data_IF_235963454030
#
_entry.id   IF_235963454030
#
_cell.length_a   1.000
_cell.length_b   1.000
_cell.length_c   1.000
_cell.angle_alpha   90.00
_cell.angle_beta   90.00
_cell.angle_gamma   90.00
#
_symmetry.space_group_name_H-M   'P 1'
#
loop_
_entity.id
_entity.type
_entity.pdbx_description
1 polymer ?
#
# COMPACT_ATOMS: atom_id res chain seq x y z
N UNK A 1 -1.84 -10.50 -12.27
CA UNK A 1 -1.64 -11.50 -13.40
C UNK A 1 -3.33 -12.74 -13.03
N UNK A 2 -3.84 -13.21 -12.09
CA UNK A 2 -5.22 -13.34 -11.78
C UNK A 2 -6.26 -12.38 -12.43
N UNK A 3 -6.30 -10.94 -12.03
CA UNK A 3 -6.93 -9.83 -11.95
C UNK A 3 -7.08 -9.48 -13.63
N UNK A 4 -5.86 -9.51 -14.43
CA UNK A 4 -5.70 -9.25 -15.45
C UNK A 4 -6.26 -10.23 -15.97
N UNK A 5 -6.10 -11.61 -16.20
CA UNK A 5 -6.91 -13.06 -17.03
C UNK A 5 -7.74 -12.91 -16.69
N UNK A 6 -8.16 -13.21 -15.07
CA UNK A 6 -9.40 -13.18 -14.81
C UNK A 6 -10.59 -12.09 -14.62
N UNK A 7 -10.29 -11.17 -14.18
CA UNK A 7 -11.14 -9.67 -14.17
C UNK A 7 -11.31 -9.16 -14.84
N UNK A 8 -10.09 -8.59 -15.86
CA UNK A 8 -10.06 -8.00 -16.91
C UNK A 8 -10.18 -8.44 -18.52
N UNK A 9 -10.41 -9.78 -18.22
CA UNK A 9 -9.90 -10.99 -19.22
C UNK A 9 -9.11 -10.57 -20.39
N UNK A 10 -8.12 -10.10 -20.27
CA UNK A 10 -6.81 -10.01 -20.71
C UNK A 10 -6.11 -10.85 -21.43
N UNK A 11 -6.03 -11.03 -22.60
CA UNK A 11 -5.16 -12.53 -23.84
C UNK A 11 -3.95 -12.36 -23.76
N UNK A 12 -3.06 -11.67 -23.21
CA UNK A 12 -1.91 -11.05 -23.27
C UNK A 12 -1.28 -10.19 -22.01
N UNK A 13 -0.65 -10.69 -21.16
CA UNK A 13 0.22 -9.72 -20.46
C UNK A 13 1.50 -9.60 -20.51
N UNK A 14 2.62 -8.32 -20.85
CA UNK A 14 3.95 -8.09 -20.95
C UNK A 14 4.43 -7.50 -19.97
N UNK A 15 5.84 -7.84 -19.63
CA UNK A 15 6.72 -6.95 -18.92
C UNK A 15 8.11 -6.55 -19.26
N UNK A 16 9.03 -5.39 -19.31
CA UNK A 16 10.45 -5.11 -19.94
C UNK A 16 11.38 -4.98 -18.73
N UNK A 17 12.54 -4.85 -19.05
CA UNK A 17 13.43 -4.62 -18.02
C UNK A 17 14.63 -4.39 -18.53
N UNK A 18 15.59 -3.77 -17.82
CA UNK A 18 16.76 -3.29 -18.61
C UNK A 18 17.72 -4.21 -19.04
N UNK A 19 18.35 -4.31 -20.19
CA UNK A 19 18.92 -5.90 -20.64
C UNK A 19 19.86 -6.05 -19.48
N UNK A 20 20.97 -5.56 -18.76
CA UNK A 20 21.64 -6.01 -18.11
C UNK A 20 21.08 -6.16 -16.41
N UNK A 21 19.74 -5.95 -16.18
CA UNK A 21 19.36 -6.37 -14.91
C UNK A 21 18.99 -7.73 -14.63
N UNK A 22 19.65 -8.74 -14.29
CA UNK A 22 19.69 -9.98 -14.31
C UNK A 22 19.32 -10.41 -13.03
N UNK A 23 19.37 -9.33 -11.86
CA UNK A 23 17.76 -9.63 -11.08
C UNK A 23 16.23 -9.72 -11.31
N UNK A 24 16.13 -8.13 -12.25
CA UNK A 24 14.67 -8.41 -13.07
C UNK A 24 14.37 -9.98 -13.64
N UNK A 25 15.27 -9.70 -14.67
CA UNK A 25 15.31 -11.27 -15.22
C UNK A 25 14.68 -12.59 -14.94
N UNK A 26 15.67 -12.98 -13.66
CA UNK A 26 15.14 -13.90 -13.11
C UNK A 26 14.06 -14.16 -12.32
N UNK A 27 13.60 -13.08 -11.81
CA UNK A 27 12.06 -12.80 -11.33
C UNK A 27 11.13 -13.27 -12.76
N UNK A 28 11.14 -12.43 -13.26
CA UNK A 28 10.30 -12.41 -14.64
C UNK A 28 10.27 -14.00 -15.33
N UNK A 29 11.05 -14.29 -15.46
CA UNK A 29 11.04 -16.09 -15.70
C UNK A 29 10.92 -17.00 -14.76
N UNK A 30 11.04 -16.62 -13.54
CA UNK A 30 10.35 -17.48 -12.54
C UNK A 30 8.55 -17.06 -12.52
N UNK A 31 7.81 -16.38 -13.01
CA UNK A 31 6.81 -15.95 -13.09
C UNK A 31 6.50 -16.50 -14.30
N UNK A 32 7.23 -17.20 -14.97
CA UNK A 32 6.60 -17.91 -15.88
C UNK A 32 6.25 -17.04 -17.29
N UNK A 33 6.94 -16.04 -17.43
CA UNK A 33 6.52 -15.11 -18.42
C UNK A 33 8.05 -15.64 -19.51
N UNK A 34 7.52 -15.67 -20.78
CA UNK A 34 8.18 -16.20 -21.80
C UNK A 34 8.76 -14.55 -22.62
N UNK A 35 10.25 -15.08 -23.09
CA UNK A 35 11.01 -13.70 -23.59
C UNK A 35 10.71 -13.70 -25.32
N UNK A 36 10.49 -12.43 -25.57
CA UNK A 36 10.03 -12.12 -26.85
C UNK A 36 10.86 -11.01 -27.89
N UNK A 37 11.91 -10.55 -27.00
CA UNK A 37 12.95 -9.75 -27.40
C UNK A 37 13.68 -9.22 -26.70
N UNK A 38 14.71 -7.89 -27.56
CA UNK A 38 15.16 -6.16 -27.16
C UNK A 38 14.82 -5.35 -27.95
N UNK A 39 14.65 -4.79 -27.21
CA UNK A 39 13.96 -3.07 -28.13
C UNK A 39 15.11 -2.08 -27.84
N UNK A 40 15.70 -1.24 -28.18
CA UNK A 40 15.29 -1.08 -30.04
C UNK A 40 16.02 -2.72 -30.13
N UNK A 41 15.53 -3.33 -31.55
CA UNK A 41 16.48 -4.79 -32.15
C UNK A 41 18.05 -4.51 -31.93
N UNK A 42 18.56 -3.48 -32.51
CA UNK A 42 19.98 -3.14 -32.22
C UNK A 42 21.11 -2.66 -31.29
N UNK A 43 21.33 -3.35 -30.24
CA UNK A 43 22.13 -3.36 -29.15
C UNK A 43 22.31 -4.20 -27.90
N UNK A 44 22.63 -5.02 -28.27
CA UNK A 44 23.48 -5.58 -27.11
C UNK A 44 24.40 -4.41 -26.18
N UNK A 45 24.98 -3.86 -26.76
CA UNK A 45 25.56 -2.83 -26.26
C UNK A 45 25.03 -1.20 -25.27
N UNK A 46 23.73 -1.68 -25.88
CA UNK A 46 23.02 -0.18 -25.12
C UNK A 46 22.63 -0.49 -24.00
N UNK A 47 23.16 0.47 -23.26
CA UNK A 47 22.62 0.17 -21.61
C UNK A 47 20.80 0.74 -21.60
N UNK A 48 20.31 1.60 -22.50
CA UNK A 48 18.92 1.64 -22.57
C UNK A 48 18.06 0.24 -23.35
N UNK A 49 19.07 -0.32 -23.94
CA UNK A 49 17.51 -1.19 -24.23
C UNK A 49 16.85 -2.09 -23.50
N UNK A 50 15.89 -2.88 -23.61
CA UNK A 50 14.64 -3.40 -22.84
C UNK A 50 14.55 -4.64 -23.14
N UNK A 51 14.86 -5.73 -22.41
CA UNK A 51 14.00 -7.14 -22.70
C UNK A 51 12.76 -7.01 -22.30
N UNK A 52 11.91 -7.61 -23.32
CA UNK A 52 10.47 -7.67 -23.44
C UNK A 52 10.33 -9.02 -23.27
N UNK A 53 8.81 -9.56 -22.12
CA UNK A 53 8.76 -10.99 -22.25
C UNK A 53 6.75 -10.50 -22.09
N UNK A 54 6.65 -11.80 -21.74
CA UNK A 54 5.04 -11.86 -22.20
C UNK A 54 4.17 -13.42 -21.54
N UNK A 55 3.17 -13.37 -21.18
CA UNK A 55 2.86 -14.80 -20.55
C UNK A 55 1.06 -14.59 -21.10
N UNK A 56 0.45 -15.56 -21.62
CA UNK A 56 -0.30 -15.35 -22.14
C UNK A 56 -1.79 -16.02 -21.16
N UNK A 57 -2.73 -16.01 -21.20
CA UNK A 57 -4.20 -16.04 -20.83
C UNK A 57 -4.15 -18.03 -20.80
N UNK A 58 -4.17 -18.35 -21.48
CA UNK A 58 -3.80 -20.09 -21.53
C UNK A 58 -2.82 -20.48 -20.80
N UNK A 59 -1.14 -19.86 -20.94
CA UNK A 59 -0.14 -20.31 -20.04
C UNK A 59 -0.67 -19.99 -19.04
N UNK A 60 -1.11 -18.74 -18.79
CA UNK A 60 -2.10 -18.61 -17.28
C UNK A 60 -2.84 -19.65 -16.41
N UNK A 61 -3.67 -19.73 -17.09
CA UNK A 61 -5.14 -20.88 -16.96
C UNK A 61 -4.33 -22.42 -16.45
N UNK A 62 -3.11 -22.96 -17.55
CA UNK A 62 -2.19 -24.28 -17.40
C UNK A 62 -1.56 -24.10 -16.13
N UNK A 63 -0.90 -23.04 -15.60
CA UNK A 63 0.24 -23.07 -14.61
C UNK A 63 -0.42 -22.92 -13.47
N UNK A 64 -1.68 -22.58 -13.22
CA UNK A 64 -2.71 -22.59 -11.96
C UNK A 64 -3.78 -23.56 -12.05
N UNK A 65 -3.78 -24.44 -13.02
CA UNK A 65 -5.06 -25.66 -13.50
C UNK A 65 -6.23 -25.27 -12.81
N UNK A 66 -6.87 -23.99 -13.42
CA UNK A 66 -7.92 -23.34 -13.34
C UNK A 66 -9.00 -24.26 -14.36
N UNK A 67 -8.82 -25.13 -14.40
CA UNK A 67 -9.59 -26.52 -15.66
C UNK A 67 -10.89 -26.75 -15.15
N UNK A 68 -11.61 -25.57 -14.70
CA UNK A 68 -13.30 -26.69 -14.16
C UNK A 68 -13.69 -25.26 -13.47
N UNK A 69 -13.62 -24.31 -12.89
CA UNK A 69 -14.03 -23.50 -12.32
C UNK A 69 -15.55 -22.47 -13.52
N UNK A 70 -16.44 -22.51 -13.52
CA UNK A 70 -17.50 -22.10 -13.76
C UNK A 70 -17.78 -20.57 -12.96
N UNK A 71 -17.47 -19.57 -13.58
CA UNK A 71 -17.56 -18.13 -12.97
C UNK A 71 -18.86 -17.64 -13.16
N UNK A 72 -20.48 -17.94 -13.20
CA UNK A 72 -21.02 -17.08 -12.86
C UNK A 72 -20.98 -16.37 -12.02
N UNK A 73 -21.39 -14.99 -12.23
CA UNK A 73 -21.46 -13.55 -11.28
C UNK A 73 -22.20 -14.04 -10.63
N UNK A 74 -22.05 -14.21 -8.95
CA UNK A 74 -23.28 -14.57 -7.64
C UNK A 74 -23.10 -12.98 -7.02
N UNK A 75 -23.65 -12.18 -7.37
CA UNK A 75 -24.82 -11.13 -6.85
C UNK A 75 -25.99 -11.25 -6.87
N UNK A 76 -26.53 -12.08 -5.62
CA UNK A 76 -27.93 -12.17 -5.12
C UNK A 76 -27.86 -13.32 -3.97
N UNK A 77 -29.01 -12.91 -3.12
CA UNK A 77 -29.09 -13.27 -1.81
C UNK A 77 -28.14 -14.14 -0.74
N UNK A 78 -27.96 -13.53 0.04
CA UNK A 78 -27.44 -13.86 1.34
C UNK A 78 -28.24 -15.50 2.07
N UNK A 79 -27.15 -16.34 2.31
CA UNK A 79 -27.31 -17.31 3.25
C UNK A 79 -25.85 -17.31 4.02
N UNK A 80 -25.13 -17.17 5.30
CA UNK A 80 -24.40 -17.24 5.90
C UNK A 80 -23.68 -18.69 5.96
N UNK A 81 -22.70 -19.39 5.39
CA UNK A 81 -21.69 -20.29 5.50
C UNK A 81 -20.71 -20.25 6.22
N UNK A 82 -20.25 -19.05 7.19
CA UNK A 82 -18.77 -18.53 7.46
C UNK A 82 -19.13 -17.95 8.68
N UNK A 83 -20.19 -17.91 9.36
CA UNK A 83 -20.37 -17.10 10.93
C UNK A 83 -19.38 -18.05 11.57
N UNK A 84 -18.11 -17.74 11.66
CA UNK A 84 -17.33 -18.00 12.84
C UNK A 84 -17.82 -17.32 13.87
N UNK A 85 -18.67 -17.57 15.06
CA UNK A 85 -18.63 -16.18 16.29
C UNK A 85 -17.95 -16.13 16.60
N UNK A 86 -17.96 -14.63 17.12
CA UNK A 86 -17.03 -14.28 17.63
C UNK A 86 -16.48 -14.50 18.68
N UNK A 87 -14.85 -14.90 19.05
CA UNK A 87 -14.05 -15.50 20.09
C UNK A 87 -13.53 -13.85 20.90
N UNK A 88 -13.94 -14.60 22.08
CA UNK A 88 -13.58 -13.22 22.86
C UNK A 88 -12.02 -13.22 22.71
N UNK A 89 -11.07 -11.75 22.31
CA UNK A 89 -9.56 -11.77 22.17
C UNK A 89 -9.55 -10.79 23.65
N UNK A 90 -10.37 -11.06 24.65
CA UNK A 90 -8.69 -10.40 25.60
C UNK A 90 -7.85 -11.34 25.21
N UNK A 91 -6.49 -10.78 24.96
CA UNK A 91 -5.12 -11.65 24.39
C UNK A 91 -4.02 -9.69 23.65
N UNK A 92 -3.74 -9.64 24.81
CA UNK A 92 -2.05 -8.93 24.52
C UNK A 92 -1.96 -7.91 23.89
N UNK A 93 -2.48 -6.65 23.97
CA UNK A 93 -1.74 -5.80 23.65
C UNK A 93 -0.29 -5.54 23.87
N UNK A 94 0.38 -5.68 22.69
CA UNK A 94 1.79 -5.03 22.62
C UNK A 94 1.52 -3.61 23.07
N UNK A 95 2.07 -3.73 24.38
CA UNK A 95 2.37 -2.40 25.54
C UNK A 95 3.05 -1.26 24.40
N UNK A 96 2.39 -0.55 23.44
CA UNK A 96 3.03 0.92 23.52
C UNK A 96 3.29 1.71 24.44
N UNK A 97 4.12 1.51 25.18
CA UNK A 97 4.48 2.04 26.45
C UNK A 97 5.70 2.59 26.90
N UNK A 98 6.62 2.64 25.26
CA UNK A 98 7.58 3.92 25.84
C UNK A 98 7.28 5.09 25.70
N UNK A 99 8.35 5.94 26.67
CA UNK A 99 8.16 7.70 26.26
C UNK A 99 9.73 7.22 25.21
N UNK A 100 8.95 7.93 24.18
CA UNK A 100 10.20 8.94 23.10
C UNK A 100 11.04 9.47 23.70
N UNK A 101 12.68 9.45 23.80
CA UNK A 101 13.85 10.25 24.27
C UNK A 101 13.52 11.46 23.72
N UNK A 102 13.52 12.45 23.94
CA UNK A 102 13.56 13.89 23.36
C UNK A 102 12.13 14.02 22.84
N UNK A 103 10.98 12.90 23.28
CA UNK A 103 9.68 13.71 22.47
C UNK A 103 9.09 14.95 24.05
N UNK A 104 7.93 15.72 23.88
CA UNK A 104 7.35 16.29 24.80
C UNK A 104 5.98 15.76 25.38
N UNK A 105 5.53 14.60 24.22
CA UNK A 105 4.43 13.82 23.98
C UNK A 105 4.44 12.18 24.16
N UNK A 106 3.46 11.98 24.99
CA UNK A 106 2.83 10.57 25.20
C UNK A 106 1.84 10.38 24.89
N UNK A 107 1.09 8.80 25.26
CA UNK A 107 0.01 8.42 25.17
C UNK A 107 -0.87 8.61 25.69
N UNK A 108 -1.31 9.18 26.53
CA UNK A 108 -1.68 9.86 27.98
C UNK A 108 -2.05 11.34 27.39
N UNK A 109 -0.64 11.72 26.80
CA UNK A 109 -0.79 13.69 26.77
C UNK A 109 -0.17 13.50 25.05
N UNK A 110 -1.32 12.97 24.24
CA UNK A 110 -0.71 13.27 22.96
C UNK A 110 -0.55 14.69 22.17
N UNK A 111 0.21 14.63 21.58
CA UNK A 111 0.37 15.92 20.84
C UNK A 111 -1.37 16.97 20.59
N UNK A 112 -2.18 15.72 19.84
CA UNK A 112 -3.67 16.11 19.87
C UNK A 112 -4.45 15.00 19.65
N UNK A 113 -5.80 15.60 20.21
CA UNK A 113 -6.97 14.07 19.58
C UNK A 113 -7.52 14.89 18.11
N UNK A 114 -7.40 13.85 17.51
CA UNK A 114 -7.73 13.92 16.09
C UNK A 114 -9.55 13.70 15.82
N UNK A 115 -9.94 15.01 15.37
CA UNK A 115 -11.57 14.91 15.21
C UNK A 115 -11.72 15.43 13.69
N UNK A 116 -10.57 16.16 12.74
CA UNK A 116 -10.57 16.55 11.80
C UNK A 116 -9.06 16.47 11.18
N UNK A 117 -8.94 16.07 9.63
CA UNK A 117 -7.58 15.99 9.42
C UNK A 117 -7.90 17.59 7.98
N UNK A 118 -6.48 17.83 8.37
CA UNK A 118 -6.54 19.37 7.48
C UNK A 118 -5.49 18.73 6.14
N UNK A 119 -6.09 18.53 5.04
CA UNK A 119 -4.83 18.11 3.95
C UNK A 119 -3.65 18.68 3.44
N UNK A 120 -2.59 18.41 3.51
CA UNK A 120 -0.85 18.66 3.19
C UNK A 120 -0.59 17.88 1.89
N UNK A 121 -0.32 18.66 1.23
CA UNK A 121 0.25 18.39 -0.33
C UNK A 121 1.75 18.14 -0.41
N UNK A 122 2.53 16.95 -0.37
CA UNK A 122 3.67 16.52 -0.15
C UNK A 122 4.57 17.61 -0.88
N UNK A 123 6.06 18.47 -0.25
CA UNK A 123 6.49 19.17 -0.85
C UNK A 123 6.89 18.41 -1.64
N UNK A 124 7.76 17.19 -1.80
CA UNK A 124 8.30 16.32 -3.46
C UNK A 124 7.76 15.31 -3.22
N UNK A 125 8.07 14.58 -4.16
CA UNK A 125 7.37 13.22 -4.74
C UNK A 125 8.05 11.96 -3.90
N UNK A 126 8.91 12.03 -2.84
CA UNK A 126 9.52 11.32 -1.72
C UNK A 126 8.76 11.48 -0.17
N UNK A 127 7.93 12.26 0.29
CA UNK A 127 7.43 12.78 1.77
C UNK A 127 5.94 12.54 1.50
N UNK A 128 5.65 11.63 0.96
CA UNK A 128 4.24 11.25 0.91
C UNK A 128 3.90 10.47 2.31
N UNK A 129 4.75 9.89 2.86
CA UNK A 129 4.52 9.30 4.58
C UNK A 129 5.12 10.50 5.65
N UNK A 130 6.08 11.35 5.74
CA UNK A 130 5.70 12.61 6.32
C UNK A 130 4.65 12.97 6.30
N UNK A 131 4.12 13.59 5.18
CA UNK A 131 2.96 14.17 4.92
C UNK A 131 1.89 13.46 5.33
N UNK A 132 1.46 12.28 5.50
CA UNK A 132 0.85 11.73 6.15
C UNK A 132 0.82 12.17 7.90
N UNK A 133 1.68 11.45 8.41
CA UNK A 133 2.32 12.07 9.62
C UNK A 133 1.73 13.83 9.88
N UNK A 134 2.14 14.26 9.03
CA UNK A 134 1.92 16.01 9.16
C UNK A 134 0.53 15.93 9.21
N UNK A 135 -0.81 15.32 8.22
CA UNK A 135 -1.47 15.77 8.52
C UNK A 135 -2.47 14.64 9.63
N UNK A 136 -1.69 13.98 10.12
CA UNK A 136 -2.33 13.33 11.96
C UNK A 136 -1.93 13.63 12.81
N UNK A 137 -0.42 14.91 12.72
CA UNK A 137 -0.02 15.35 13.95
C UNK A 137 -0.77 16.95 13.78
N UNK A 138 -0.84 17.26 12.56
CA UNK A 138 -1.41 18.76 12.90
C UNK A 138 0.07 19.82 12.54
N UNK A 139 0.98 19.48 11.82
CA UNK A 139 2.04 20.25 12.37
C UNK A 139 3.31 19.94 10.54
N UNK A 140 3.90 20.73 10.36
CA UNK A 140 4.49 21.10 9.20
C UNK A 140 4.90 19.59 8.78
N UNK A 141 5.61 19.59 7.52
CA UNK A 141 5.88 18.12 7.12
C UNK A 141 7.89 18.23 7.16
N UNK A 142 8.09 19.34 7.44
CA UNK A 142 9.39 19.76 7.95
C UNK A 142 9.57 19.32 9.64
N UNK A 143 9.15 19.53 10.37
CA UNK A 143 9.02 18.90 11.67
C UNK A 143 8.69 17.98 11.91
N UNK A 144 8.26 16.93 10.76
CA UNK A 144 8.39 15.53 10.87
C UNK A 144 9.74 15.13 9.79
N UNK A 145 9.80 15.59 9.27
CA UNK A 145 11.69 15.22 8.83
C UNK A 145 12.21 15.38 9.93
N UNK A 146 12.61 16.80 10.84
CA UNK A 146 13.25 16.58 11.69
C UNK A 146 12.99 15.66 12.92
N UNK A 147 11.83 15.15 13.11
CA UNK A 147 11.56 13.67 14.26
C UNK A 147 12.13 12.34 13.37
N UNK A 148 11.70 12.10 12.00
CA UNK A 148 12.29 10.82 11.31
C UNK A 148 13.67 10.81 11.10
N UNK A 149 13.92 12.04 10.97
CA UNK A 149 15.68 12.72 10.26
C UNK A 149 16.10 12.20 9.09
N UNK A 150 15.00 11.82 7.84
CA UNK A 150 14.90 11.99 6.79
C UNK A 150 14.22 12.51 6.07
N UNK A 151 14.68 13.42 4.63
CA UNK A 151 13.90 14.24 3.98
C UNK A 151 13.68 13.30 2.66
N UNK A 152 14.00 11.78 2.45
CA UNK A 152 13.82 11.13 1.81
C UNK A 152 12.13 9.67 1.47
N UNK A 153 12.09 8.93 0.41
CA UNK A 153 11.36 8.07 0.75
C UNK A 153 11.19 7.68 2.60
N UNK A 154 9.75 7.08 3.21
CA UNK A 154 9.40 6.34 4.43
C UNK A 154 9.13 5.10 4.22
N UNK A 155 9.78 4.05 5.37
CA UNK A 155 9.44 3.10 5.55
C UNK A 155 8.38 2.86 6.45
N UNK A 156 7.97 1.76 7.15
CA UNK A 156 6.60 1.39 8.47
C UNK A 156 7.96 1.69 9.36
N UNK A 157 8.77 1.77 9.54
CA UNK A 157 9.77 2.14 10.98
C UNK A 157 10.05 3.48 11.31
N UNK A 158 10.34 4.30 10.13
CA UNK A 158 9.73 5.71 10.39
C UNK A 158 8.81 6.48 10.78
N UNK A 159 7.40 5.99 9.93
CA UNK A 159 6.07 6.32 10.51
C UNK A 159 6.27 5.81 12.13
N UNK A 160 6.51 4.72 12.21
CA UNK A 160 6.35 4.54 13.63
C UNK A 160 6.98 4.81 14.56
N UNK A 161 8.28 5.27 14.18
CA UNK A 161 8.94 5.92 15.05
C UNK A 161 8.15 7.99 15.38
N UNK A 162 7.88 8.54 13.92
CA UNK A 162 7.20 10.01 14.37
C UNK A 162 5.46 9.52 15.13
N UNK A 163 4.45 8.25 14.91
CA UNK A 163 3.63 8.36 15.46
C UNK A 163 3.88 7.88 17.22
N UNK A 164 4.99 7.33 17.56
CA UNK A 164 5.30 7.20 18.61
C UNK A 164 6.07 8.62 19.01
N UNK A 165 6.76 9.65 18.66
CA UNK A 165 6.76 10.50 19.08
C UNK A 165 5.73 11.37 19.20
N UNK A 166 4.96 11.55 18.44
CA UNK A 166 3.85 12.54 18.45
C UNK A 166 2.48 11.97 19.86
N UNK A 167 2.72 10.75 20.48
CA UNK A 167 1.57 10.31 21.02
C UNK A 167 0.52 9.49 20.36
N UNK A 168 0.82 9.04 18.95
CA UNK A 168 -0.30 9.01 18.11
C UNK A 168 -0.34 7.52 18.21
N UNK A 169 -1.74 7.04 19.11
CA UNK A 169 -1.90 5.53 19.13
C UNK A 169 -2.25 4.60 17.44
N UNK A 170 -1.77 3.50 17.23
CA UNK A 170 -1.96 3.18 16.45
C UNK A 170 -2.22 1.71 16.51
N UNK A 171 -2.23 0.41 15.74
CA UNK A 171 -2.48 -0.83 15.90
C UNK A 171 -1.00 -1.58 15.85
N UNK A 172 -0.72 -2.32 16.50
CA UNK A 172 0.31 -2.80 16.57
C UNK A 172 0.56 -3.55 15.53
N UNK A 173 -0.11 -3.67 14.55
CA UNK A 173 0.15 -4.20 13.08
C UNK A 173 -0.40 -3.72 12.09
N UNK A 174 -0.19 -3.85 10.83
CA UNK A 174 -1.20 -3.44 9.51
C UNK A 174 -0.88 -4.73 9.25
N UNK A 175 -2.22 -5.04 8.53
CA UNK A 175 -3.31 -5.87 8.10
C UNK A 175 -3.38 -5.61 6.74
N UNK A 176 -3.44 -6.50 6.16
CA UNK A 176 -3.60 -6.60 4.34
C UNK A 176 -4.85 -5.90 4.01
N UNK A 177 -4.85 -5.12 3.04
CA UNK A 177 -6.23 -4.25 2.68
C UNK A 177 -7.25 -5.46 2.01
N UNK A 178 -8.47 -5.45 2.55
CA UNK A 178 -9.87 -6.49 2.06
C UNK A 178 -10.85 -5.69 1.65
N UNK A 179 -11.12 -5.95 0.08
CA UNK A 179 -12.37 -4.95 -0.01
C UNK A 179 -13.55 -5.07 0.27
N UNK A 180 -13.91 -6.46 1.06
CA UNK A 180 -15.16 -6.62 1.58
C UNK A 180 -15.25 -6.07 2.85
N UNK A 181 -14.14 -5.59 3.51
CA UNK A 181 -14.09 -5.08 5.08
C UNK A 181 -13.70 -3.51 5.18
N UNK A 182 -15.19 -2.96 5.67
CA UNK A 182 -14.64 -1.25 5.72
C UNK A 182 -13.26 -1.02 6.43
N UNK A 183 -13.19 -0.13 5.87
CA UNK A 183 -11.97 0.85 6.17
C UNK A 183 -11.89 1.16 7.75
N UNK A 184 -11.06 1.10 8.70
CA UNK A 184 -11.46 1.84 9.88
C UNK A 184 -11.98 3.29 9.71
N UNK A 185 -12.72 3.82 10.50
CA UNK A 185 -12.54 5.71 10.79
C UNK A 185 -11.51 6.26 10.29
N UNK A 186 -10.32 5.72 10.91
CA UNK A 186 -8.71 6.28 10.49
C UNK A 186 -8.06 5.13 10.35
N UNK A 187 -7.32 5.62 9.34
CA UNK A 187 -6.13 4.65 9.04
C UNK A 187 -4.68 5.16 8.04
N UNK A 188 -4.09 5.15 8.27
CA UNK A 188 -2.65 5.38 7.30
C UNK A 188 -3.08 3.85 6.17
N UNK A 189 -2.80 4.40 4.97
CA UNK A 189 -2.89 3.58 4.13
C UNK A 189 -1.61 3.18 3.31
N UNK A 190 -1.13 1.73 3.01
CA UNK A 190 -0.24 1.66 1.97
C UNK A 190 -1.09 1.23 0.38
N UNK A 191 -0.47 1.56 -0.83
CA UNK A 191 -0.57 1.86 -1.81
C UNK A 191 0.39 1.59 -2.89
N UNK A 192 0.29 0.59 -4.07
CA UNK A 192 1.13 0.35 -4.90
C UNK A 192 0.49 1.72 -6.08
N UNK A 193 1.13 2.50 -6.56
CA UNK A 193 0.91 3.26 -7.84
C UNK A 193 1.92 2.87 -8.96
N UNK A 194 1.92 3.01 -10.08
CA UNK A 194 2.52 2.90 -11.34
C UNK A 194 3.93 3.29 -11.40
N UNK A 195 5.08 2.20 -10.91
CA UNK A 195 6.38 2.46 -10.70
C UNK A 195 6.74 2.40 -9.22
N UNK A 196 5.89 2.86 -8.10
CA UNK A 196 6.52 3.16 -6.59
C UNK A 196 5.83 2.54 -5.60
N UNK A 197 5.85 2.95 -4.70
CA UNK A 197 4.70 3.08 -3.20
C UNK A 197 4.34 3.93 -2.69
N UNK A 198 3.19 4.37 -2.15
CA UNK A 198 2.33 5.40 -1.90
C UNK A 198 1.84 5.02 -0.43
N UNK A 199 2.17 6.59 0.02
CA UNK A 199 0.99 6.53 1.41
C UNK A 199 0.03 7.31 1.27
N UNK A 200 -1.11 6.95 1.85
CA UNK A 200 -2.02 7.90 1.89
C UNK A 200 -2.80 7.66 3.87
N UNK A 201 -4.12 8.70 4.15
CA UNK A 201 -4.90 8.44 5.11
C UNK A 201 -6.01 8.45 4.54
N UNK A 202 -6.52 7.49 5.18
CA UNK A 202 -7.94 7.98 5.23
C UNK A 202 -9.05 7.73 6.46
N UNK A 203 -9.69 9.12 6.37
CA UNK A 203 -10.64 9.70 7.24
C UNK A 203 -11.99 9.35 7.27
N UNK A 204 -12.93 8.71 7.83
CA UNK A 204 -14.22 8.81 8.00
C UNK A 204 -14.58 9.13 6.39
N UNK A 205 -14.68 8.26 5.49
CA UNK A 205 -14.56 7.83 4.06
C UNK A 205 -14.54 8.72 3.10
N UNK A 206 -12.92 9.58 3.45
CA UNK A 206 -12.24 10.63 2.81
C UNK A 206 -11.15 9.62 2.59
N UNK A 207 -10.15 10.07 1.16
CA UNK A 207 -8.47 9.71 1.05
C UNK A 207 -8.61 10.96 0.73
N UNK A 208 -6.85 11.04 1.95
CA UNK A 208 -5.97 11.99 1.93
C UNK A 208 -4.81 11.66 1.25
N UNK A 209 -4.89 11.79 -0.09
CA UNK A 209 -3.66 11.38 -0.64
C UNK A 209 -2.94 12.44 -0.70
N UNK A 210 -1.40 12.67 -0.43
CA UNK A 210 -0.49 13.79 0.02
C UNK A 210 0.04 14.14 -1.92
N UNK A 211 -0.42 13.29 -2.95
CA UNK A 211 0.25 13.45 -4.67
C UNK A 211 -1.01 14.52 -4.88
N UNK A 212 -2.03 13.22 -5.38
CA UNK A 212 -3.49 13.59 -5.98
C UNK A 212 -4.75 14.16 -5.09
N UNK A 213 -4.85 14.98 -3.34
CA UNK A 213 -5.61 15.53 -2.92
C UNK A 213 -6.88 14.87 -1.84
N UNK A 214 -7.79 15.84 -1.82
CA UNK A 214 -8.65 14.97 -1.14
C UNK A 214 -9.90 14.65 -2.22
N UNK A 215 -10.50 13.33 -1.86
CA UNK A 215 -11.23 12.48 -2.21
C UNK A 215 -12.49 11.13 -2.08
N UNK A 216 -13.32 11.47 -2.27
CA UNK A 216 -14.12 9.82 -1.46
C UNK A 216 -13.97 8.30 -2.35
N UNK A 217 -13.00 8.59 -3.20
CA UNK A 217 -12.13 7.25 -3.76
C UNK A 217 -10.83 7.58 -3.52
N UNK A 218 -10.53 6.34 -3.73
CA UNK A 218 -8.92 5.93 -3.94
C UNK A 218 -8.47 6.64 -5.23
N UNK A 219 -7.63 6.58 -5.73
CA UNK A 219 -7.31 7.36 -7.00
C UNK A 219 -7.03 5.56 -7.56
N UNK A 220 -7.67 6.34 -9.21
CA UNK A 220 -7.75 4.74 -9.63
C UNK A 220 -6.24 4.08 -10.18
N UNK A 221 -5.39 4.77 -10.29
CA UNK A 221 -3.86 4.35 -10.66
C UNK A 221 -3.33 2.81 -9.01
N UNK A 222 -3.93 4.02 -7.76
CA UNK A 222 -4.04 3.50 -6.88
C UNK A 222 -4.60 1.88 -6.46
N UNK A 223 -3.49 1.12 -6.18
CA UNK A 223 -3.74 -0.28 -5.38
C UNK A 223 -4.11 -0.49 -4.06
N UNK A 224 -4.36 -0.46 -3.33
CA UNK A 224 -4.50 -0.16 -1.66
C UNK A 224 -4.04 -1.94 -1.23
N UNK A 225 -2.81 -2.12 -0.60
CA UNK A 225 -2.54 -3.59 0.15
C UNK A 225 -2.56 -3.48 1.32
N UNK A 226 -2.32 -2.40 1.89
CA UNK A 226 -2.11 -3.21 3.18
C UNK A 226 -2.82 -1.60 3.68
N UNK A 227 -3.22 -1.71 5.20
CA UNK A 227 -3.99 -1.14 5.92
C UNK A 227 -3.42 -0.52 7.58
N UNK A 228 -3.12 0.27 8.12
CA UNK A 228 -2.45 0.36 8.91
C UNK A 228 -3.76 1.02 9.80
N UNK A 229 -4.54 0.78 11.24
CA UNK A 229 -5.40 1.91 12.24
C UNK A 229 -4.78 2.67 13.02
N UNK A 230 -5.81 3.76 12.94
CA UNK A 230 -4.87 5.14 13.85
C UNK A 230 -5.97 4.56 14.77
N UNK A 231 -5.80 5.01 16.22
CA UNK A 231 -6.92 5.02 17.24
C UNK A 231 -6.99 6.83 17.58
N UNK A 232 -7.99 7.23 17.29
CA UNK A 232 -8.69 8.51 17.74
C UNK A 232 -8.33 8.20 19.64
N UNK A 233 -8.02 9.45 20.42
CA UNK A 233 -8.47 9.45 21.29
C UNK A 233 -9.12 10.80 21.88
#
# INVERSE_FOLDING_TARGET
>A
MQYAFIGLKCDVMTVSHKVFNQRSKRVIEKCKFKFRGIYPKHSQDNPNAKACYYLTREDFIELFNISGMSFECINADGIDKYSRKPTPRSGNLQKQTRQVKGSPYSLENPIRKINKINYIKEPTGYLCGQSCIAMLADVSVDEVIEVIGTDKGTNKQDLKKALDYYGIRYAPKSVKYDLEKPLPDLCIIRMKLPGYGHWGVFYKGLYYDPEFGVSNQCHKAARIFQVWEIYCQ
#
